data_IF_416211680310
#
_entry.id   IF_416211680310
#
_cell.length_a   1.000
_cell.length_b   1.000
_cell.length_c   1.000
_cell.angle_alpha   90.00
_cell.angle_beta   90.00
_cell.angle_gamma   90.00
#
_symmetry.space_group_name_H-M   'P 1'
#
loop_
_entity.id
_entity.type
_entity.pdbx_description
1 polymer ?
#
# COMPACT_ATOMS: atom_id res chain seq x y z
N UNK A 1 -18.35 -39.21 -1.47
CA UNK A 1 -17.70 -39.10 -0.05
C UNK A 1 -16.55 -38.26 -0.30
N UNK A 2 -16.69 -37.26 0.43
CA UNK A 2 -15.80 -36.41 0.80
C UNK A 2 -14.35 -35.96 1.41
N UNK A 3 -13.06 -36.44 0.67
CA UNK A 3 -12.16 -36.14 1.61
C UNK A 3 -11.93 -35.03 2.41
N UNK A 4 -12.63 -34.92 3.21
CA UNK A 4 -11.74 -33.34 4.46
C UNK A 4 -10.45 -33.41 4.53
N UNK A 5 -9.79 -33.52 4.07
CA UNK A 5 -8.44 -33.29 4.63
C UNK A 5 -8.03 -31.79 5.03
N UNK A 6 -8.73 -31.19 6.05
CA UNK A 6 -8.39 -30.15 6.71
C UNK A 6 -6.77 -30.54 7.33
N UNK A 7 -6.02 -30.05 6.96
CA UNK A 7 -4.56 -29.81 7.32
C UNK A 7 -4.29 -28.94 8.26
N UNK A 8 -4.89 -29.66 10.23
CA UNK A 8 -4.45 -28.65 11.07
C UNK A 8 -2.91 -28.72 11.16
N UNK A 9 -2.51 -27.28 11.22
CA UNK A 9 -1.44 -26.53 11.04
C UNK A 9 -1.26 -27.02 12.51
N UNK A 10 -0.90 -28.15 12.83
CA UNK A 10 -0.19 -28.34 14.11
C UNK A 10 0.42 -27.33 14.39
N UNK A 11 0.37 -27.05 16.25
CA UNK A 11 1.38 -26.07 17.08
C UNK A 11 2.66 -26.96 16.51
N UNK A 12 3.59 -26.70 16.68
CA UNK A 12 4.70 -27.86 16.62
C UNK A 12 5.22 -27.60 18.58
N UNK A 13 4.40 -28.46 18.94
CA UNK A 13 5.58 -28.95 20.09
C UNK A 13 6.71 -28.68 19.90
N UNK A 14 7.70 -27.95 20.30
CA UNK A 14 9.22 -27.69 20.77
C UNK A 14 9.38 -29.15 21.44
N UNK A 15 10.19 -30.16 20.94
CA UNK A 15 10.42 -31.04 21.56
C UNK A 15 11.86 -30.61 22.46
N UNK A 16 11.46 -31.32 23.21
CA UNK A 16 12.18 -30.89 24.99
C UNK A 16 13.50 -31.07 24.85
N UNK A 17 13.89 -31.08 23.63
CA UNK A 17 15.73 -31.51 23.57
C UNK A 17 16.76 -30.31 23.18
N UNK A 18 16.32 -28.90 22.86
CA UNK A 18 17.19 -27.56 22.57
C UNK A 18 17.65 -27.11 24.02
N UNK A 19 18.85 -27.38 24.15
CA UNK A 19 19.24 -26.94 25.25
C UNK A 19 18.48 -25.56 25.70
N UNK A 20 19.04 -25.81 26.80
CA UNK A 20 18.40 -24.01 27.82
C UNK A 20 19.55 -22.92 27.59
N UNK A 21 19.47 -22.94 26.83
CA UNK A 21 20.63 -21.48 26.34
C UNK A 21 19.51 -20.30 26.33
N UNK A 22 19.11 -19.57 27.92
CA UNK A 22 18.38 -18.62 27.88
C UNK A 22 18.13 -17.11 27.30
N UNK A 23 19.17 -17.41 26.04
CA UNK A 23 18.91 -15.77 24.80
C UNK A 23 17.97 -15.79 23.88
N UNK A 24 17.43 -17.17 23.53
CA UNK A 24 16.69 -16.40 22.36
C UNK A 24 14.70 -15.64 22.83
N UNK A 25 14.84 -14.69 23.18
CA UNK A 25 13.73 -14.34 23.42
C UNK A 25 13.03 -14.31 22.21
N UNK A 26 11.87 -14.93 22.34
CA UNK A 26 11.04 -15.10 21.14
C UNK A 26 10.63 -13.49 20.60
N UNK A 27 11.19 -13.19 18.81
CA UNK A 27 11.12 -11.95 18.67
C UNK A 27 9.89 -11.93 18.08
N UNK A 28 8.90 -10.91 18.55
CA UNK A 28 7.58 -11.06 18.08
C UNK A 28 7.84 -10.74 16.53
N UNK A 29 6.59 -11.45 15.68
CA UNK A 29 6.51 -11.34 14.37
C UNK A 29 7.59 -11.74 13.29
N UNK A 30 8.80 -12.48 13.26
CA UNK A 30 9.41 -13.32 12.51
C UNK A 30 8.74 -14.52 12.23
N UNK A 31 6.95 -14.34 11.97
CA UNK A 31 6.47 -15.71 10.83
C UNK A 31 5.98 -15.51 9.88
N UNK A 32 6.69 -16.93 9.15
CA UNK A 32 5.71 -16.98 7.56
C UNK A 32 4.10 -17.11 7.37
N UNK A 33 4.47 -16.94 6.18
CA UNK A 33 2.74 -17.40 5.84
C UNK A 33 2.62 -18.78 4.74
N UNK A 34 1.87 -19.65 4.96
CA UNK A 34 2.40 -20.79 4.15
C UNK A 34 1.35 -20.19 2.99
N UNK A 35 2.03 -21.23 1.74
CA UNK A 35 1.82 -20.58 0.22
C UNK A 35 0.72 -22.03 0.32
N UNK A 36 -0.39 -21.67 -0.02
CA UNK A 36 -1.65 -22.61 -0.20
C UNK A 36 -1.51 -22.59 -1.67
N UNK A 37 -1.11 -22.34 -3.03
CA UNK A 37 -0.40 -22.47 -4.46
C UNK A 37 -0.96 -20.86 -4.44
N UNK A 38 -0.09 -20.83 -5.29
CA UNK A 38 0.72 -19.46 -6.05
C UNK A 38 0.15 -17.71 -5.29
N UNK A 39 -0.20 -18.16 -3.74
CA UNK A 39 -0.62 -16.97 -2.63
C UNK A 39 1.04 -16.09 -2.05
N UNK A 40 1.82 -16.28 -2.66
CA UNK A 40 3.32 -15.70 -2.68
C UNK A 40 3.09 -14.27 -3.29
N UNK A 41 2.21 -13.64 -3.56
CA UNK A 41 1.62 -12.40 -3.80
C UNK A 41 0.96 -11.64 -2.96
N UNK A 42 0.25 -12.32 -2.15
CA UNK A 42 -0.91 -12.38 -0.82
C UNK A 42 0.07 -12.24 0.26
N UNK A 43 1.00 -13.22 0.41
CA UNK A 43 1.84 -13.42 1.59
C UNK A 43 2.84 -11.86 1.65
N UNK A 44 3.37 -11.61 0.89
CA UNK A 44 3.86 -10.11 0.51
C UNK A 44 3.56 -9.02 0.91
N UNK A 45 2.56 -8.92 0.42
CA UNK A 45 1.72 -7.70 0.66
C UNK A 45 1.25 -7.52 2.21
N UNK A 46 0.78 -8.92 2.72
CA UNK A 46 -0.12 -9.23 4.27
C UNK A 46 1.18 -8.83 4.73
N UNK A 47 2.55 -9.43 4.82
CA UNK A 47 3.87 -8.93 5.60
C UNK A 47 4.19 -7.36 5.59
N UNK A 48 4.46 -6.98 4.48
CA UNK A 48 4.80 -5.72 4.74
C UNK A 48 3.40 -4.98 5.40
N UNK A 49 2.25 -5.06 5.12
CA UNK A 49 0.98 -4.31 6.32
C UNK A 49 1.59 -4.60 7.22
N UNK A 50 1.48 -5.89 7.47
CA UNK A 50 1.97 -5.98 9.02
C UNK A 50 3.46 -5.56 10.10
N UNK A 51 3.93 -4.84 8.90
CA UNK A 51 4.70 -4.04 9.30
C UNK A 51 4.46 -2.64 9.40
N UNK A 52 3.08 -2.29 9.47
CA UNK A 52 2.91 -1.02 9.34
C UNK A 52 2.53 -0.38 10.76
N UNK A 53 3.32 -0.49 11.91
CA UNK A 53 3.13 -0.27 13.38
C UNK A 53 1.76 0.01 13.71
N UNK A 54 1.60 1.52 13.09
CA UNK A 54 0.48 2.12 13.57
C UNK A 54 -1.19 0.96 13.58
N UNK A 55 -0.94 0.95 12.27
CA UNK A 55 -1.97 -0.35 11.81
C UNK A 55 -1.95 -1.09 12.49
N UNK A 56 -0.84 -2.10 12.51
CA UNK A 56 -0.71 -2.92 13.93
C UNK A 56 -1.54 -3.01 15.02
N UNK A 57 -1.12 -1.46 15.83
CA UNK A 57 -1.35 -1.33 17.18
C UNK A 57 -3.00 -1.27 16.94
N UNK A 58 -3.46 -0.12 16.28
CA UNK A 58 -4.84 -0.07 15.75
C UNK A 58 -5.96 -1.73 16.04
N UNK A 59 -5.17 -2.33 15.22
CA UNK A 59 -5.93 -4.00 15.01
C UNK A 59 -5.67 -4.57 16.71
N UNK A 60 -4.43 -4.68 17.39
CA UNK A 60 -4.16 -5.17 18.61
C UNK A 60 -4.92 -4.60 19.89
N UNK A 61 -5.14 -3.23 19.76
CA UNK A 61 -5.50 -2.77 20.62
C UNK A 61 -7.13 -2.83 20.63
N UNK A 62 -8.13 -3.08 19.67
CA UNK A 62 -9.10 -3.65 19.25
C UNK A 62 -9.85 -2.33 18.96
N UNK A 63 -9.36 -0.93 19.04
CA UNK A 63 -10.42 -0.48 18.57
C UNK A 63 -11.59 -0.79 16.69
N UNK A 64 -11.04 -1.25 16.30
CA UNK A 64 -11.21 -1.38 14.56
C UNK A 64 -12.62 -2.36 15.24
N UNK A 65 -12.61 -3.16 16.53
CA UNK A 65 -14.10 -3.54 16.65
C UNK A 65 -15.10 -2.53 17.12
N UNK A 66 -14.36 -1.69 17.98
CA UNK A 66 -15.52 -0.39 18.18
C UNK A 66 -15.46 0.53 16.77
N UNK A 67 -15.04 0.21 15.64
CA UNK A 67 -15.04 1.40 14.47
C UNK A 67 -16.30 0.08 13.80
N UNK A 68 -15.96 -0.51 13.39
CA UNK A 68 -16.59 -1.35 12.84
C UNK A 68 -18.49 -1.37 13.00
N UNK A 69 -18.60 -1.58 14.85
CA UNK A 69 -20.27 -1.05 15.22
C UNK A 69 -21.06 -2.06 15.04
N UNK A 70 -22.34 -2.28 14.08
CA UNK A 70 -23.14 -3.14 13.76
C UNK A 70 -22.35 -3.94 12.21
N UNK A 71 -21.27 -3.77 12.11
CA UNK A 71 -20.63 -4.07 10.48
C UNK A 71 -20.54 -5.24 10.83
N UNK A 72 -20.81 -6.20 9.83
CA UNK A 72 -19.79 -7.47 10.31
C UNK A 72 -18.03 -7.49 10.11
N UNK A 73 -17.83 -6.92 9.50
CA UNK A 73 -16.59 -6.60 9.11
C UNK A 73 -15.30 -7.56 8.88
N UNK A 74 -16.32 -8.43 7.92
CA UNK A 74 -15.50 -10.13 7.68
C UNK A 74 -13.71 -9.79 6.61
N UNK A 75 -13.47 -8.41 6.58
CA UNK A 75 -12.33 -8.23 6.04
C UNK A 75 -11.41 -7.89 7.53
N UNK A 76 -12.00 -6.66 8.34
CA UNK A 76 -11.21 -6.00 9.17
C UNK A 76 -10.62 -7.48 10.75
N UNK A 77 -12.11 -8.03 10.51
CA UNK A 77 -11.88 -9.53 11.55
C UNK A 77 -11.03 -10.25 11.06
N UNK A 78 -10.82 -10.79 9.62
CA UNK A 78 -9.46 -11.55 8.94
C UNK A 78 -8.17 -10.85 9.17
N UNK A 79 -8.16 -9.94 8.90
CA UNK A 79 -7.04 -9.13 8.69
C UNK A 79 -6.68 -8.64 10.44
N UNK A 80 -7.64 -8.54 11.11
CA UNK A 80 -7.15 -8.12 12.75
C UNK A 80 -6.68 -9.73 13.65
N UNK A 81 -7.34 -10.98 12.98
CA UNK A 81 -6.94 -12.13 13.67
C UNK A 81 -5.74 -12.38 13.12
N UNK A 82 -5.42 -12.45 11.98
CA UNK A 82 -3.49 -12.49 11.27
C UNK A 82 -2.90 -11.17 11.94
N UNK A 83 -3.13 -10.22 12.29
CA UNK A 83 -2.06 -9.34 12.72
C UNK A 83 -2.41 -10.23 14.68
N UNK A 84 -2.87 -10.24 14.67
CA UNK A 84 -3.22 -10.84 16.22
C UNK A 84 -2.02 -12.58 16.09
N UNK A 85 -2.15 -12.97 15.02
CA UNK A 85 -1.23 -14.68 15.29
C UNK A 85 -0.09 -14.33 15.06
N UNK A 86 0.25 -13.05 13.94
CA UNK A 86 1.43 -12.95 13.78
C UNK A 86 2.45 -12.05 14.89
N UNK A 87 1.75 -11.30 15.72
CA UNK A 87 2.31 -10.11 16.62
C UNK A 87 2.42 -11.06 17.72
N UNK A 88 1.45 -11.68 18.45
CA UNK A 88 1.35 -12.37 19.63
C UNK A 88 1.15 -13.83 19.62
N UNK A 89 1.22 -14.47 18.51
CA UNK A 89 1.12 -15.87 18.53
C UNK A 89 2.55 -16.07 18.57
N UNK A 90 2.88 -17.39 18.31
CA UNK A 90 4.42 -18.39 18.98
C UNK A 90 4.64 -18.90 18.05
N UNK A 91 4.11 -18.44 16.42
CA UNK A 91 4.16 -19.76 15.37
C UNK A 91 5.60 -19.10 14.59
N UNK A 92 6.53 -20.28 14.14
CA UNK A 92 7.05 -20.54 13.01
C UNK A 92 6.51 -19.67 11.35
N UNK A 93 5.27 -20.68 11.46
CA UNK A 93 4.43 -19.90 10.14
C UNK A 93 3.02 -20.46 10.31
N UNK A 94 2.29 -19.34 10.05
CA UNK A 94 0.74 -19.99 9.87
C UNK A 94 0.06 -19.66 8.16
N UNK A 95 -1.03 -20.47 8.32
CA UNK A 95 -1.64 -20.53 7.21
C UNK A 95 -3.19 -19.26 7.17
N UNK A 96 -3.00 -18.51 6.59
CA UNK A 96 -3.77 -17.28 6.16
C UNK A 96 -4.83 -17.49 5.48
N UNK A 97 -5.87 -18.68 6.33
CA UNK A 97 -7.00 -18.95 5.78
C UNK A 97 -7.90 -18.02 5.39
N UNK A 98 -8.47 -17.43 6.63
CA UNK A 98 -9.64 -16.89 7.11
C UNK A 98 -9.38 -15.55 5.91
N UNK A 99 -8.23 -14.45 6.12
CA UNK A 99 -8.12 -13.41 5.19
C UNK A 99 -8.24 -14.11 3.40
N UNK A 100 -7.84 -15.07 3.60
CA UNK A 100 -7.67 -15.70 2.08
C UNK A 100 -9.28 -15.41 1.52
N UNK A 101 -9.50 -16.23 2.35
CA UNK A 101 -11.53 -16.51 1.84
C UNK A 101 -12.14 -15.22 1.67
N UNK A 102 -12.03 -14.71 2.61
CA UNK A 102 -12.92 -13.31 2.70
C UNK A 102 -12.20 -12.60 1.50
N UNK A 103 -11.08 -12.62 0.96
CA UNK A 103 -10.54 -11.55 -0.27
C UNK A 103 -11.39 -12.73 -1.42
N UNK A 104 -11.12 -13.25 -1.71
CA UNK A 104 -11.74 -14.10 -2.42
C UNK A 104 -12.98 -13.91 -3.10
N UNK A 105 -14.06 -13.55 -1.75
CA UNK A 105 -15.17 -13.50 -1.69
C UNK A 105 -15.76 -11.98 -2.23
N UNK A 106 -14.67 -11.27 -1.87
CA UNK A 106 -14.69 -10.14 -2.36
C UNK A 106 -14.40 -9.24 -3.58
N UNK A 107 -13.51 -10.49 -3.99
CA UNK A 107 -13.04 -10.09 -5.48
C UNK A 107 -12.82 -11.67 -6.14
N UNK A 108 -13.23 -12.00 -7.05
CA UNK A 108 -13.55 -13.01 -7.36
C UNK A 108 -11.78 -13.51 -8.05
N UNK A 109 -11.46 -13.21 -8.71
CA UNK A 109 -9.54 -13.57 -9.00
C UNK A 109 -9.09 -13.72 -8.25
N UNK A 110 -8.81 -13.62 -7.16
CA UNK A 110 -8.58 -13.75 -5.72
C UNK A 110 -9.11 -14.87 -5.18
N UNK A 111 -10.11 -15.56 -5.63
CA UNK A 111 -10.27 -16.70 -5.17
C UNK A 111 -10.15 -18.02 -5.85
N UNK A 112 -9.19 -17.79 -6.90
CA UNK A 112 -8.22 -18.84 -7.43
C UNK A 112 -7.25 -19.56 -7.56
N UNK A 113 -6.55 -20.26 -8.07
CA UNK A 113 -4.85 -20.71 -7.18
C UNK A 113 -3.95 -19.74 -8.62
N UNK A 114 -4.59 -19.00 -9.42
CA UNK A 114 -3.74 -18.15 -10.36
C UNK A 114 -2.82 -17.63 -9.73
N UNK A 115 -1.77 -17.36 -10.29
CA UNK A 115 -1.00 -16.02 -9.82
C UNK A 115 -2.07 -14.74 -10.14
N UNK A 116 -1.77 -13.66 -9.02
CA UNK A 116 -2.06 -12.61 -9.16
C UNK A 116 -0.97 -11.29 -8.85
N UNK A 117 -1.63 -9.78 -9.25
CA UNK A 117 -1.03 -9.52 -9.03
C UNK A 117 -0.99 -8.18 -7.68
N UNK A 118 0.39 -8.45 -6.83
CA UNK A 118 0.27 -7.80 -5.22
C UNK A 118 -0.28 -6.39 -5.63
N UNK A 119 0.11 -5.40 -6.31
CA UNK A 119 -0.40 -4.23 -5.97
C UNK A 119 -1.92 -3.87 -6.16
N UNK A 120 -2.65 -4.97 -7.26
CA UNK A 120 -4.06 -4.94 -7.01
C UNK A 120 -4.60 -5.64 -5.99
N UNK A 121 -3.83 -6.72 -5.43
CA UNK A 121 -4.21 -7.29 -4.02
C UNK A 121 -4.32 -5.66 -2.90
N UNK A 122 -3.00 -5.09 -2.93
CA UNK A 122 -3.07 -4.23 -1.87
C UNK A 122 -3.86 -3.03 -1.69
N UNK A 123 -4.59 -2.54 -2.94
CA UNK A 123 -5.46 -1.89 -3.29
C UNK A 123 -7.34 -2.19 -2.91
N UNK A 124 -7.50 -3.20 -3.20
CA UNK A 124 -8.28 -4.09 -2.98
C UNK A 124 -8.53 -4.12 -1.13
N UNK A 125 -6.89 -4.63 -0.81
CA UNK A 125 -7.36 -5.04 0.94
C UNK A 125 -7.30 -3.67 1.30
N UNK A 126 -6.86 -2.43 0.87
CA UNK A 126 -6.42 -1.09 1.26
C UNK A 126 -8.35 -0.74 1.62
N UNK A 127 -8.77 -1.03 0.42
CA UNK A 127 -10.07 -0.24 0.10
C UNK A 127 -11.21 -1.37 1.33
N UNK A 128 -11.11 -2.72 1.11
CA UNK A 128 -12.09 -3.01 1.98
C UNK A 128 -11.91 -2.98 3.20
N UNK A 129 -10.96 -2.71 3.82
CA UNK A 129 -10.70 -2.25 5.31
C UNK A 129 -11.21 -0.77 5.52
N UNK A 130 -10.85 0.31 4.19
CA UNK A 130 -11.07 1.34 4.44
C UNK A 130 -12.90 1.69 4.86
N UNK A 131 -13.59 0.83 3.83
CA UNK A 131 -14.83 0.78 3.59
C UNK A 131 -15.54 -0.07 4.74
N UNK A 132 -15.19 -1.09 5.65
CA UNK A 132 -15.86 -1.60 6.84
C UNK A 132 -15.69 -0.56 8.14
N UNK A 133 -14.60 0.01 8.12
CA UNK A 133 -13.67 0.74 9.08
C UNK A 133 -13.68 2.57 9.05
N UNK A 134 -14.54 2.94 7.90
CA UNK A 134 -15.34 4.13 8.31
C UNK A 134 -16.09 4.99 8.67
N UNK A 135 -15.91 6.04 9.18
CA UNK A 135 -16.42 6.84 9.79
C UNK A 135 -17.38 7.78 9.29
N UNK A 136 -18.57 7.78 8.87
CA UNK A 136 -19.04 9.29 8.44
C UNK A 136 -18.86 10.14 9.33
N UNK A 137 -18.09 11.32 9.26
CA UNK A 137 -17.63 12.53 10.14
C UNK A 137 -18.75 13.73 9.72
N UNK A 138 -20.19 13.54 9.78
CA UNK A 138 -20.57 15.24 9.95
C UNK A 138 -20.10 16.11 11.06
N UNK A 139 -18.88 16.85 10.37
CA UNK A 139 -18.47 17.97 10.88
C UNK A 139 -20.30 19.09 11.37
N UNK A 140 -20.84 19.25 12.27
CA UNK A 140 -21.37 20.26 12.86
C UNK A 140 -20.37 21.15 12.66
N UNK A 141 -20.46 22.14 12.16
CA UNK A 141 -19.78 23.25 12.46
C UNK A 141 -20.71 24.40 13.01
N UNK A 142 -20.47 24.61 14.02
CA UNK A 142 -21.64 25.84 14.78
C UNK A 142 -21.24 26.92 14.24
N UNK A 143 -22.37 27.10 12.62
CA UNK A 143 -22.04 28.62 12.22
C UNK A 143 -23.28 28.89 12.54
N UNK A 144 -23.09 29.81 13.42
CA UNK A 144 -24.04 31.36 13.42
C UNK A 144 -22.78 32.47 12.90
N UNK A 145 -23.49 32.41 11.42
CA UNK A 145 -23.12 33.83 10.76
C UNK A 145 -24.31 33.98 9.94
N UNK A 146 -25.22 35.19 10.44
CA UNK A 146 -26.30 35.30 9.73
C UNK A 146 -25.39 35.98 8.20
N UNK A 147 -25.45 35.38 6.67
CA UNK A 147 -25.24 36.72 5.51
C UNK A 147 -26.75 36.47 5.06
N UNK A 148 -27.38 37.12 4.51
CA UNK A 148 -27.95 37.90 4.06
C UNK A 148 -27.97 37.36 2.10
N UNK A 149 -28.87 37.32 2.00
CA UNK A 149 -28.82 36.43 0.35
C UNK A 149 -28.18 35.30 -0.23
N UNK A 150 -29.01 34.55 -0.61
CA UNK A 150 -29.12 34.17 -2.27
C UNK A 150 -28.02 32.87 -2.85
N UNK A 151 -27.33 32.45 -1.85
CA UNK A 151 -26.53 31.51 -2.59
C UNK A 151 -26.64 30.04 -2.37
N UNK A 152 -26.88 29.53 -3.50
CA UNK A 152 -27.11 27.57 -3.02
C UNK A 152 -25.79 27.32 -1.83
N UNK A 153 -26.55 26.29 -1.01
CA UNK A 153 -25.44 25.84 -0.47
C UNK A 153 -24.66 24.75 -0.80
N UNK A 154 -23.08 25.25 -0.59
CA UNK A 154 -22.36 24.10 -1.24
C UNK A 154 -22.13 23.42 0.26
N UNK A 155 -22.95 22.01 -0.27
CA UNK A 155 -22.78 20.95 0.84
C UNK A 155 -21.21 20.77 0.53
N UNK A 156 -20.35 20.82 1.65
CA UNK A 156 -19.29 20.63 1.97
C UNK A 156 -19.46 18.84 1.97
N UNK A 157 -18.24 18.53 1.48
CA UNK A 157 -17.98 16.42 0.93
C UNK A 157 -17.96 16.37 2.04
N UNK A 158 -18.57 15.56 2.74
CA UNK A 158 -18.69 14.30 4.08
C UNK A 158 -17.14 13.76 3.59
N UNK A 159 -16.47 14.06 4.19
CA UNK A 159 -15.13 12.82 4.49
C UNK A 159 -15.34 12.02 5.46
N UNK A 160 -15.28 10.80 4.27
CA UNK A 160 -15.32 9.57 5.06
C UNK A 160 -13.69 9.08 5.79
N UNK A 161 -13.82 9.15 6.84
CA UNK A 161 -12.70 9.20 7.62
C UNK A 161 -12.09 7.50 8.49
N UNK A 162 -11.22 6.81 7.74
CA UNK A 162 -11.05 5.59 8.76
C UNK A 162 -9.40 5.57 9.33
N UNK A 163 -9.03 4.48 9.17
CA UNK A 163 -7.31 3.97 10.03
C UNK A 163 -6.39 4.32 8.65
N UNK A 164 -7.06 3.41 7.53
CA UNK A 164 -6.55 3.68 6.11
C UNK A 164 -6.01 4.84 5.38
N UNK A 165 -7.38 5.31 5.56
CA UNK A 165 -7.52 7.47 5.07
C UNK A 165 -6.16 7.83 6.17
N UNK A 166 -6.62 7.71 7.37
CA UNK A 166 -5.38 8.63 8.38
C UNK A 166 -4.02 8.25 8.22
N UNK A 167 -3.43 6.63 7.37
CA UNK A 167 -2.14 6.53 7.65
C UNK A 167 -2.08 6.98 5.83
N UNK A 168 -2.26 6.09 5.15
CA UNK A 168 -1.85 5.70 3.57
C UNK A 168 -2.45 6.85 2.69
N UNK A 169 -3.50 7.88 2.93
CA UNK A 169 -4.10 8.77 1.65
C UNK A 169 -3.50 10.08 2.08
N UNK A 170 -3.19 10.38 0.74
CA UNK A 170 -2.46 11.60 0.54
C UNK A 170 -3.38 12.65 -0.86
N UNK A 171 -3.09 13.71 -0.93
CA UNK A 171 -3.62 14.29 -2.25
C UNK A 171 -3.09 15.22 -3.00
N UNK A 172 -2.88 14.40 -4.43
CA UNK A 172 -2.66 15.33 -5.56
C UNK A 172 -3.70 16.96 -6.34
N UNK A 173 -2.88 17.79 -6.46
CA UNK A 173 -3.54 18.86 -7.11
C UNK A 173 -3.12 18.75 -8.29
N UNK A 174 -4.01 18.56 -9.35
CA UNK A 174 -4.07 18.62 -10.55
C UNK A 174 -4.33 19.88 -11.86
N UNK A 175 -3.25 20.35 -12.30
CA UNK A 175 -3.71 21.46 -12.84
C UNK A 175 -3.66 21.10 -14.50
N UNK A 176 -4.66 21.45 -14.99
CA UNK A 176 -5.07 21.08 -16.60
C UNK A 176 -5.28 22.57 -17.51
N UNK A 177 -4.65 22.92 -18.48
CA UNK A 177 -4.70 24.11 -18.93
C UNK A 177 -4.67 23.78 -20.40
N UNK A 178 -5.68 24.37 -20.85
CA UNK A 178 -6.31 24.30 -22.40
C UNK A 178 -5.35 25.23 -23.30
N UNK A 179 -4.61 24.21 -24.26
CA UNK A 179 -3.26 25.42 -24.61
C UNK A 179 -3.96 25.90 -26.08
N UNK A 180 -5.51 25.74 -26.34
CA UNK A 180 -5.73 26.97 -26.94
C UNK A 180 -6.42 27.88 -26.64
N UNK A 181 -7.45 27.99 -24.95
CA UNK A 181 -7.36 29.46 -24.76
C UNK A 181 -7.35 29.56 -23.03
N UNK A 182 -6.16 29.04 -23.19
CA UNK A 182 -5.40 29.22 -21.55
C UNK A 182 -6.80 28.56 -20.59
N UNK A 183 -7.61 28.49 -20.81
CA UNK A 183 -8.68 28.03 -19.17
C UNK A 183 -8.19 26.79 -18.56
N UNK A 184 -7.97 27.50 -17.21
CA UNK A 184 -7.27 26.24 -16.04
C UNK A 184 -8.17 26.08 -15.22
N UNK A 185 -8.52 24.75 -15.23
CA UNK A 185 -9.01 23.79 -13.94
C UNK A 185 -8.03 23.28 -13.16
N UNK A 186 -8.24 23.30 -12.06
CA UNK A 186 -8.09 22.27 -10.65
C UNK A 186 -8.42 21.34 -10.15
N UNK A 187 -7.92 20.11 -9.97
CA UNK A 187 -8.98 18.97 -9.40
C UNK A 187 -7.83 18.38 -8.07
N UNK A 188 -8.63 18.40 -7.54
CA UNK A 188 -8.06 17.12 -5.78
C UNK A 188 -8.17 16.04 -6.58
N UNK A 189 -6.99 15.14 -5.88
CA UNK A 189 -7.79 13.87 -6.31
C UNK A 189 -6.54 13.18 -5.09
N UNK A 190 -7.70 12.13 -4.51
CA UNK A 190 -7.26 11.50 -3.28
C UNK A 190 -6.50 10.37 -3.88
N UNK A 191 -5.22 9.90 -3.06
CA UNK A 191 -4.51 8.23 -3.39
C UNK A 191 -4.11 7.75 -2.02
N UNK A 192 -4.31 6.70 -2.22
CA UNK A 192 -3.31 5.50 -1.55
C UNK A 192 -2.10 4.90 -1.71
N UNK A 193 -1.99 4.55 -3.29
CA UNK A 193 -0.61 4.05 -3.86
C UNK A 193 -0.49 5.18 -5.06
N UNK A 194 0.79 5.49 -5.02
CA UNK A 194 1.30 6.74 -6.47
C UNK A 194 1.94 5.28 -7.33
N UNK A 195 1.19 5.07 -8.58
CA UNK A 195 2.05 3.83 -9.81
C UNK A 195 2.82 4.54 -10.22
N UNK A 196 3.90 4.74 -10.00
CA UNK A 196 5.22 5.44 -10.96
C UNK A 196 5.26 5.01 -12.09
N UNK A 197 6.18 5.70 -13.07
CA UNK A 197 6.27 5.13 -14.65
C UNK A 197 8.01 4.94 -14.44
N UNK A 198 8.69 3.70 -15.38
CA UNK A 198 10.30 3.37 -14.98
C UNK A 198 10.46 4.26 -16.32
N UNK A 199 11.07 5.26 -16.58
CA UNK A 199 12.19 5.67 -17.71
C UNK A 199 12.44 4.90 -18.01
N UNK A 200 12.76 5.41 -19.66
CA UNK A 200 13.05 4.20 -20.50
C UNK A 200 15.01 4.57 -20.22
N UNK A 201 15.25 3.13 -20.06
CA UNK A 201 16.93 2.87 -19.75
C UNK A 201 17.51 1.45 -19.48
N UNK A 202 18.38 0.84 -18.74
CA UNK A 202 18.91 0.07 -18.27
C UNK A 202 18.68 0.02 -16.68
N UNK A 203 19.29 1.43 -16.28
CA UNK A 203 19.10 2.30 -14.80
C UNK A 203 18.25 2.85 -14.35
N UNK A 204 17.51 3.46 -13.65
CA UNK A 204 17.36 4.52 -13.33
C UNK A 204 17.08 4.32 -11.44
N UNK A 205 16.78 5.81 -10.81
CA UNK A 205 16.43 5.75 -9.30
C UNK A 205 15.10 6.38 -9.33
N UNK A 206 14.99 5.65 -8.36
CA UNK A 206 13.01 5.96 -7.92
C UNK A 206 12.85 7.25 -7.87
N UNK A 207 13.98 8.03 -8.06
CA UNK A 207 13.49 9.70 -7.92
C UNK A 207 13.74 9.88 -9.54
N UNK A 208 14.07 9.67 -10.23
CA UNK A 208 13.93 9.49 -11.37
C UNK A 208 12.54 9.21 -11.83
N UNK A 209 12.12 8.16 -11.53
CA UNK A 209 10.75 7.18 -11.37
C UNK A 209 9.99 8.72 -11.32
N UNK A 210 9.74 9.57 -9.86
CA UNK A 210 9.22 10.10 -9.04
C UNK A 210 8.90 11.59 -10.25
N UNK A 211 10.43 11.93 -10.78
CA UNK A 211 10.30 12.80 -11.76
C UNK A 211 9.58 13.11 -12.71
N UNK A 212 9.55 11.48 -13.34
CA UNK A 212 9.07 11.31 -14.70
C UNK A 212 7.04 11.55 -14.30
N UNK A 213 6.87 10.82 -13.28
CA UNK A 213 5.30 11.43 -12.44
C UNK A 213 5.01 12.22 -12.32
N UNK A 214 5.53 12.93 -12.01
CA UNK A 214 5.50 14.97 -11.65
C UNK A 214 5.45 15.30 -12.98
N UNK A 215 6.10 14.89 -14.04
CA UNK A 215 6.60 15.98 -15.14
C UNK A 215 5.06 16.77 -15.63
N UNK A 216 5.53 17.79 -16.00
CA UNK A 216 4.39 18.30 -17.07
C UNK A 216 4.12 17.25 -18.41
N UNK A 217 2.90 16.91 -18.43
CA UNK A 217 2.68 16.00 -19.75
C UNK A 217 1.95 16.85 -20.70
N UNK A 218 1.60 16.96 -21.66
CA UNK A 218 0.66 17.55 -23.24
C UNK A 218 -0.01 16.54 -24.00
N UNK A 219 -0.89 16.40 -23.49
CA UNK A 219 -2.05 15.08 -24.12
C UNK A 219 -2.63 16.27 -25.34
N UNK A 220 -2.33 15.58 -26.46
CA UNK A 220 -2.77 15.81 -27.77
C UNK A 220 -3.30 14.83 -28.74
N UNK A 221 -3.77 14.83 -29.64
CA UNK A 221 -4.37 13.98 -30.67
C UNK A 221 -5.83 13.45 -29.92
N UNK A 222 -5.68 11.44 -29.83
CA UNK A 222 -6.73 11.18 -29.33
C UNK A 222 -6.84 11.47 -27.62
N UNK A 223 -6.17 11.73 -26.62
CA UNK A 223 -5.79 11.86 -25.69
C UNK A 223 -6.36 13.33 -25.45
N UNK A 224 -6.76 14.54 -25.98
CA UNK A 224 -7.02 15.48 -25.80
C UNK A 224 -8.77 15.15 -24.80
N UNK A 225 -8.49 16.58 -24.34
CA UNK A 225 -9.28 16.33 -23.24
C UNK A 225 -10.19 17.87 -23.59
N UNK A 226 -11.47 17.41 -23.33
CA UNK A 226 -12.61 18.68 -23.34
C UNK A 226 -12.54 19.94 -22.49
N UNK A 227 -12.70 21.00 -23.09
CA UNK A 227 -12.50 21.68 -22.56
C UNK A 227 -14.08 22.73 -22.63
N UNK A 228 -13.94 23.11 -21.42
CA UNK A 228 -15.27 23.68 -21.32
C UNK A 228 -15.68 25.03 -21.89
N UNK A 229 -14.30 25.74 -22.37
CA UNK A 229 -14.72 27.30 -22.57
C UNK A 229 -14.61 27.26 -24.09
N UNK A 230 -13.66 25.93 -24.80
CA UNK A 230 -13.83 25.62 -26.18
C UNK A 230 -15.04 25.02 -26.82
N UNK A 231 -15.83 24.28 -25.71
CA UNK A 231 -16.64 23.39 -25.76
C UNK A 231 -16.32 22.14 -27.12
N UNK A 232 -15.22 22.12 -27.23
CA UNK A 232 -13.97 20.67 -27.91
C UNK A 232 -12.84 20.35 -27.42
N UNK A 233 -13.13 19.13 -28.01
CA UNK A 233 -11.26 18.71 -27.71
C UNK A 233 -10.45 19.10 -27.96
N UNK A 234 -9.50 20.03 -26.86
CA UNK A 234 -8.52 20.76 -27.07
C UNK A 234 -7.05 20.08 -26.47
N UNK A 235 -6.08 20.60 -27.08
CA UNK A 235 -4.64 20.27 -26.68
C UNK A 235 -4.24 20.67 -25.06
N UNK A 236 -3.89 19.83 -24.63
CA UNK A 236 -3.85 20.07 -23.08
C UNK A 236 -2.94 19.77 -22.35
N UNK A 237 -2.17 20.92 -21.60
CA UNK A 237 -0.98 20.54 -20.07
C UNK A 237 -1.59 19.92 -18.96
N UNK A 238 -1.39 19.02 -18.62
CA UNK A 238 -1.55 18.31 -17.28
C UNK A 238 -0.43 18.68 -15.98
N UNK A 239 -0.34 19.01 -15.23
CA UNK A 239 0.77 18.83 -14.27
C UNK A 239 0.34 18.53 -12.66
N UNK A 240 0.50 17.00 -12.21
CA UNK A 240 0.26 17.10 -10.78
C UNK A 240 1.33 17.42 -10.05
N UNK A 241 0.73 17.75 -8.47
CA UNK A 241 1.68 18.05 -7.71
C UNK A 241 0.94 17.41 -6.33
N UNK A 242 1.93 16.90 -5.50
CA UNK A 242 1.63 16.68 -4.09
C UNK A 242 0.70 17.81 -3.25
N UNK A 243 -0.81 17.84 -3.00
CA UNK A 243 -1.41 18.85 -2.17
C UNK A 243 -0.90 18.22 -0.28
N UNK A 244 -1.31 17.02 -0.74
CA UNK A 244 -1.00 16.43 0.60
C UNK A 244 -0.42 15.18 1.06
N UNK A 245 0.96 14.66 1.71
CA UNK A 245 1.45 13.84 2.03
C UNK A 245 0.64 12.72 3.42
N UNK A 246 0.83 11.69 3.25
CA UNK A 246 0.15 10.76 3.96
C UNK A 246 1.52 9.98 4.82
N UNK A 247 1.28 9.65 6.07
CA UNK A 247 2.32 9.78 6.80
C UNK A 247 3.02 8.03 6.29
N UNK A 248 2.50 7.26 5.95
CA UNK A 248 3.04 6.19 5.07
C UNK A 248 2.85 6.42 3.63
N UNK A 249 3.96 6.14 2.88
CA UNK A 249 3.59 6.42 1.34
C UNK A 249 3.87 4.85 0.64
N UNK A 250 2.82 5.06 0.12
CA UNK A 250 3.37 3.43 -1.02
C UNK A 250 3.59 3.70 -2.46
N UNK A 251 4.45 3.07 -2.69
CA UNK A 251 4.86 3.82 -4.27
C UNK A 251 4.94 2.16 -4.82
N UNK A 252 4.28 2.23 -5.72
CA UNK A 252 4.29 1.21 -7.28
C UNK A 252 4.66 1.32 -8.43
N UNK A 253 6.08 0.47 -8.92
CA UNK A 253 7.06 0.68 -9.98
C UNK A 253 5.96 -0.15 -11.17
N UNK A 254 5.43 0.61 -12.48
CA UNK A 254 4.84 0.39 -13.65
C UNK A 254 5.56 -1.07 -14.33
N UNK A 255 6.04 -1.85 -13.45
CA UNK A 255 6.98 -2.73 -14.62
C UNK A 255 6.11 -3.75 -15.40
N UNK A 256 4.70 -4.01 -15.49
CA UNK A 256 4.04 -4.90 -15.88
C UNK A 256 3.05 -3.52 -17.60
N UNK A 257 3.65 -3.91 -18.48
CA UNK A 257 3.15 -3.11 -19.51
C UNK A 257 2.50 -4.25 -21.02
N UNK A 258 1.62 -3.58 -21.65
CA UNK A 258 1.36 -4.30 -22.68
C UNK A 258 1.53 -3.45 -24.11
N UNK A 259 2.76 -4.22 -24.54
CA UNK A 259 2.96 -3.40 -26.16
C UNK A 259 1.83 -4.54 -27.15
N UNK A 260 1.01 -3.99 -27.49
CA UNK A 260 -0.31 -4.68 -28.26
C UNK A 260 -0.92 -5.47 -27.40
N UNK A 261 -0.58 -7.46 -27.66
CA UNK A 261 -1.22 -8.30 -27.40
C UNK A 261 0.01 -8.70 -26.47
N UNK A 262 1.24 -8.37 -26.34
CA UNK A 262 2.47 -9.12 -25.84
C UNK A 262 2.48 -8.20 -24.39
N UNK A 263 2.27 -8.72 -23.23
CA UNK A 263 2.54 -8.37 -22.39
C UNK A 263 4.57 -8.48 -21.85
N UNK A 264 4.72 -7.69 -21.54
CA UNK A 264 6.11 -7.55 -21.27
C UNK A 264 6.16 -6.83 -19.59
N UNK A 265 7.19 -7.84 -18.79
CA UNK A 265 7.90 -7.07 -17.65
C UNK A 265 9.20 -5.81 -17.83
N UNK A 266 9.29 -4.65 -17.26
CA UNK A 266 10.04 -4.11 -17.25
C UNK A 266 11.24 -4.73 -16.41
N UNK A 267 12.35 -4.87 -16.81
CA UNK A 267 13.45 -5.41 -15.73
C UNK A 267 14.31 -4.17 -15.77
N UNK A 268 14.09 -3.23 -15.84
CA UNK A 268 15.36 -1.73 -15.44
C UNK A 268 15.48 -2.15 -14.02
N UNK A 269 16.92 -2.07 -13.45
CA UNK A 269 16.98 -1.46 -12.59
C UNK A 269 16.72 0.23 -11.64
N UNK A 270 15.87 -0.59 -10.44
CA UNK A 270 15.54 0.75 -9.93
C UNK A 270 16.38 1.01 -8.82
N UNK A 271 17.12 2.01 -8.73
CA UNK A 271 18.06 2.39 -7.11
C UNK A 271 16.93 3.01 -6.33
N UNK A 272 16.45 2.54 -5.04
CA UNK A 272 16.19 3.67 -3.89
C UNK A 272 16.77 4.05 -3.21
N UNK A 273 16.39 4.93 -2.13
CA UNK A 273 17.24 5.18 -1.13
C UNK A 273 16.52 4.46 0.38
N UNK A 274 17.25 3.94 1.23
CA UNK A 274 17.03 3.97 2.20
C UNK A 274 16.33 4.57 3.15
N UNK A 275 16.74 5.27 3.49
CA UNK A 275 16.66 6.76 3.91
C UNK A 275 16.09 7.72 2.90
N UNK A 276 15.77 9.22 3.50
CA UNK A 276 15.57 10.17 3.04
C UNK A 276 15.28 10.46 1.42
N UNK A 277 14.52 9.61 1.27
CA UNK A 277 13.80 9.94 0.14
C UNK A 277 12.78 11.02 0.13
N UNK A 278 12.99 11.98 -0.74
CA UNK A 278 12.91 13.26 -0.86
C UNK A 278 11.50 13.84 -2.11
N UNK A 279 10.60 14.04 -0.78
CA UNK A 279 8.69 14.34 -1.98
C UNK A 279 9.39 15.83 -1.88
N UNK A 280 9.90 16.67 -1.09
CA UNK A 280 9.95 18.14 -1.01
C UNK A 280 9.61 18.89 -2.81
N UNK A 281 10.37 17.85 -3.85
CA UNK A 281 10.39 19.06 -5.21
C UNK A 281 8.97 18.67 -4.99
N UNK A 282 8.13 18.18 -5.14
CA UNK A 282 6.66 17.52 -5.92
C UNK A 282 5.60 18.57 -4.98
N UNK A 283 6.00 19.13 -3.75
CA UNK A 283 5.38 18.90 -2.54
C UNK A 283 5.20 20.72 -2.32
N UNK A 284 4.79 21.78 -3.41
CA UNK A 284 5.14 23.36 -3.24
C UNK A 284 4.08 23.63 -2.36
N UNK A 285 4.84 24.69 -0.80
CA UNK A 285 4.09 24.94 0.34
C UNK A 285 4.74 24.98 1.45
N UNK A 286 3.94 25.05 2.85
CA UNK A 286 4.70 24.68 3.81
C UNK A 286 4.82 23.40 4.44
N UNK A 287 4.18 22.64 3.65
CA UNK A 287 4.07 20.92 4.09
C UNK A 287 5.45 20.33 3.70
N UNK A 288 6.01 20.91 2.46
CA UNK A 288 7.39 20.44 2.19
C UNK A 288 8.45 19.92 2.66
N UNK A 289 8.26 20.93 4.27
CA UNK A 289 9.48 20.17 5.31
C UNK A 289 9.24 19.30 5.84
N UNK A 290 8.10 18.34 5.46
CA UNK A 290 8.28 17.19 6.13
C UNK A 290 8.19 16.04 4.85
N UNK A 291 9.03 16.28 3.50
CA UNK A 291 8.56 15.34 2.41
C UNK A 291 10.06 14.49 2.54
N UNK A 292 10.73 13.94 3.81
CA UNK A 292 12.01 13.15 3.84
C UNK A 292 11.21 11.38 4.24
N UNK A 293 10.97 10.39 3.97
CA UNK A 293 11.04 9.20 3.67
C UNK A 293 11.60 7.86 4.05
N UNK A 294 11.74 7.67 4.97
CA UNK A 294 12.65 6.47 5.41
C UNK A 294 11.86 4.82 4.94
N UNK A 295 12.63 3.96 4.24
CA UNK A 295 11.99 3.10 3.85
C UNK A 295 11.64 1.71 4.91
N UNK A 296 10.64 0.89 5.03
CA UNK A 296 10.17 0.28 6.17
C UNK A 296 9.94 -1.61 5.74
N UNK A 297 9.57 -1.18 4.26
CA UNK A 297 8.57 -2.88 3.28
C UNK A 297 9.28 -2.67 2.04
N UNK A 298 9.43 -2.98 1.64
CA UNK A 298 9.53 -3.67 0.06
C UNK A 298 8.65 -5.32 -0.32
N UNK A 299 8.04 -5.10 -1.59
CA UNK A 299 7.29 -5.92 -1.86
C UNK A 299 8.17 -6.67 -3.33
N UNK A 300 8.84 -7.39 -3.76
CA UNK A 300 9.36 -7.90 -4.35
C UNK A 300 9.13 -8.60 -5.24
N UNK A 301 9.51 -8.99 -6.73
CA UNK A 301 8.77 -9.78 -7.74
C UNK A 301 9.75 -10.08 -9.15
N UNK A 302 9.88 -11.61 -8.58
CA UNK A 302 11.08 -12.09 -9.45
C UNK A 302 10.42 -13.16 -10.68
N UNK A 303 10.83 -13.21 -11.89
CA UNK A 303 9.85 -14.30 -13.10
C UNK A 303 9.40 -13.33 -13.92
N UNK A 304 8.31 -13.43 -14.70
CA UNK A 304 7.85 -12.89 -15.63
C UNK A 304 6.00 -12.83 -15.40
N UNK A 305 5.24 -12.05 -16.03
CA UNK A 305 3.78 -11.54 -15.55
C UNK A 305 2.84 -13.29 -15.26
N UNK A 306 3.40 -14.44 -16.35
CA UNK A 306 2.83 -15.69 -16.01
C UNK A 306 3.49 -16.81 -14.69
N UNK A 307 4.50 -16.55 -14.44
CA UNK A 307 5.08 -16.88 -13.99
C UNK A 307 6.38 -17.11 -12.98
N UNK A 308 6.16 -16.08 -11.78
CA UNK A 308 6.55 -15.26 -11.00
C UNK A 308 6.54 -15.91 -9.70
N UNK A 309 7.30 -14.73 -8.54
CA UNK A 309 7.42 -15.23 -7.18
C UNK A 309 7.66 -13.74 -6.65
N UNK A 310 6.55 -13.49 -5.36
CA UNK A 310 6.88 -12.73 -4.59
C UNK A 310 7.60 -12.97 -3.38
N UNK A 311 8.36 -11.76 -2.64
CA UNK A 311 8.70 -11.78 -1.73
C UNK A 311 8.44 -10.87 -0.83
N UNK A 312 9.02 -10.53 0.33
CA UNK A 312 8.86 -9.45 1.07
C UNK A 312 10.32 -9.25 2.06
N UNK A 313 10.52 -7.52 1.74
CA UNK A 313 11.68 -7.81 2.69
C UNK A 313 10.68 -6.56 3.58
N UNK A 314 11.37 -6.45 4.92
CA UNK A 314 10.66 -6.13 6.25
C UNK A 314 11.94 -5.67 7.16
N UNK A 315 11.52 -4.36 7.36
CA UNK A 315 12.42 -3.62 8.61
C UNK A 315 11.83 -3.96 10.03
N UNK A 316 12.19 -5.20 10.91
CA UNK A 316 11.65 -4.85 12.32
C UNK A 316 11.92 -4.17 13.20
N UNK A 317 10.64 -3.70 13.79
CA UNK A 317 10.76 -2.22 14.41
C UNK A 317 11.50 -2.30 15.99
N UNK A 318 12.11 -3.16 16.52
CA UNK A 318 12.81 -3.42 17.59
C UNK A 318 14.13 -3.48 17.36
N UNK A 319 14.74 -4.42 16.67
CA UNK A 319 15.63 -5.10 16.01
C UNK A 319 16.22 -3.66 15.12
N UNK A 320 15.10 -3.07 14.80
CA UNK A 320 16.17 -2.23 13.03
C UNK A 320 16.78 -3.02 12.17
N UNK A 321 16.66 -4.56 12.55
CA UNK A 321 17.30 -5.54 11.48
C UNK A 321 16.17 -5.89 10.26
N UNK A 322 16.76 -6.16 8.88
CA UNK A 322 15.65 -6.70 7.84
C UNK A 322 15.94 -7.95 7.92
N UNK A 323 14.78 -8.35 7.47
CA UNK A 323 13.95 -9.82 7.14
C UNK A 323 13.54 -10.23 5.82
N UNK A 324 14.42 -11.04 5.33
CA UNK A 324 13.24 -11.67 4.04
C UNK A 324 12.40 -12.59 4.56
N UNK A 325 10.89 -12.35 3.67
CA UNK A 325 9.75 -12.89 4.17
C UNK A 325 9.69 -14.22 2.50
N UNK A 326 10.00 -15.30 2.62
CA UNK A 326 9.84 -15.97 1.40
C UNK A 326 8.80 -17.03 1.74
N UNK A 327 7.28 -16.69 1.70
CA UNK A 327 6.36 -17.45 2.69
C UNK A 327 6.45 -18.30 3.46
N UNK A 328 6.64 -19.51 3.62
CA UNK A 328 7.13 -19.84 5.59
C UNK A 328 8.16 -19.81 6.03
N UNK A 329 9.39 -19.25 4.84
CA UNK A 329 10.61 -19.08 4.98
C UNK A 329 11.19 -17.38 5.75
N UNK A 330 11.74 -17.16 6.91
CA UNK A 330 11.75 -16.16 7.22
C UNK A 330 13.37 -15.93 7.35
N UNK A 331 14.61 -15.09 6.91
CA UNK A 331 15.66 -15.23 6.84
C UNK A 331 16.25 -13.62 6.97
N UNK A 332 16.96 -13.57 7.82
CA UNK A 332 17.73 -12.26 8.03
C UNK A 332 18.55 -11.65 6.83
N UNK A 333 18.31 -10.64 6.25
CA UNK A 333 19.29 -9.88 5.84
C UNK A 333 20.22 -8.45 5.86
N UNK A 334 21.30 -8.37 5.11
CA UNK A 334 21.80 -7.10 5.38
C UNK A 334 21.07 -6.08 4.56
N UNK A 335 21.07 -4.71 4.88
CA UNK A 335 21.16 -4.10 4.02
C UNK A 335 21.09 -3.67 2.81
N UNK A 336 22.54 -3.67 2.72
CA UNK A 336 23.39 -4.20 1.43
C UNK A 336 22.71 -5.05 0.55
N UNK A 337 21.49 -6.13 0.84
CA UNK A 337 20.98 -6.70 -0.13
C UNK A 337 19.56 -6.32 -0.60
N UNK A 338 18.84 -5.13 0.22
CA UNK A 338 18.05 -4.63 -0.23
C UNK A 338 17.67 -4.18 -1.63
N UNK A 339 18.78 -3.63 -2.31
CA UNK A 339 18.97 -3.07 -3.37
C UNK A 339 18.98 -4.28 -4.67
N UNK A 340 17.73 -4.56 -5.00
CA UNK A 340 17.20 -6.01 -6.03
C UNK A 340 16.69 -5.07 -7.50
N UNK A 341 16.82 -5.34 -8.61
CA UNK A 341 16.12 -5.25 -10.00
C UNK A 341 14.74 -5.73 -9.72
N UNK A 342 14.36 -7.21 -8.30
CA UNK A 342 12.96 -7.12 -7.96
C UNK A 342 12.16 -6.44 -7.42
N UNK A 343 12.42 -5.22 -7.17
CA UNK A 343 11.64 -4.22 -6.16
C UNK A 343 10.59 -4.08 -7.05
N UNK A 344 9.14 -3.74 -6.12
CA UNK A 344 8.08 -4.12 -7.55
C UNK A 344 7.19 -2.70 -5.72
N UNK A 345 6.86 -3.01 -4.56
CA UNK A 345 5.85 -1.61 -4.12
C UNK A 345 7.22 -1.63 -3.12
N UNK A 346 7.30 -0.45 -2.71
CA UNK A 346 7.97 0.59 -1.39
C UNK A 346 6.79 0.50 -0.41
N UNK A 347 7.58 0.83 0.75
CA UNK A 347 6.47 1.48 1.43
C UNK A 347 7.20 2.67 2.56
N UNK A 348 7.41 3.36 2.49
CA UNK A 348 8.02 4.57 3.17
C UNK A 348 6.88 5.46 4.21
N UNK A 349 8.33 5.90 5.17
CA UNK A 349 7.07 6.64 6.12
C UNK A 349 8.03 8.08 6.75
N UNK A 350 7.60 8.99 7.29
CA UNK A 350 7.78 10.18 7.72
C UNK A 350 8.10 9.50 9.46
N UNK A 351 7.94 8.52 9.57
CA UNK A 351 7.57 8.17 11.11
C UNK A 351 8.75 7.63 11.75
N UNK A 352 9.29 7.47 12.94
CA UNK A 352 10.28 6.51 13.34
C UNK A 352 9.32 5.03 13.57
N UNK A 353 9.37 3.62 13.18
CA UNK A 353 8.85 2.80 13.47
C UNK A 353 8.94 2.30 14.97
N UNK A 354 8.12 2.47 15.60
CA UNK A 354 7.65 2.39 17.08
C UNK A 354 7.71 0.64 17.27
N UNK A 355 7.96 0.11 18.40
CA UNK A 355 7.14 -1.23 18.77
C UNK A 355 5.70 -0.62 18.63
N UNK A 356 4.50 -1.44 18.47
CA UNK A 356 3.08 -1.39 18.80
C UNK A 356 3.08 -1.63 19.99
N UNK A 357 2.54 -0.36 21.02
CA UNK A 357 1.82 -0.98 22.50
C UNK A 357 0.22 -1.21 22.10
N UNK A 358 0.37 -2.39 22.82
CA UNK A 358 -1.22 -2.84 22.93
C UNK A 358 -1.03 -3.43 24.73
#
# INVERSE_FOLDING_TARGET
MEDNHLVECRALEYSSNVSKDSRYRHVPRLTGLYNSGNSCYMNAVLQCLCSTTPLVEYFLSGKYQEDLGRSKGEVSCAFGQLVTDMWLGEYKCIYPAQIRAVIGNLHHPFANRAQQDAQELLVYLLNGLHDELKRSTRRRFPMETTFRSGQRKLSLPCTELSIITHLFEGQLDQVTVCLKCHNTVRTNEAFTVLSLPIPSGRKCSLQDCLECFFQQDTLTWNDQMLCSLCEKKQDTSVKANIAKLPDFVLLHLKRFDYCGQQKRKLRTEVSFPLENLDFSPYAPGPFGSQGKYNLYAVVNHSGDMDSGHYTAYCKHPVTHNWFEFDDETVNYISASTLQSSAAYIFFYTCQELQVPCW
#
